data_IF_536859780444
#
_entry.id   IF_536859780444
#
_cell.length_a   1.000
_cell.length_b   1.000
_cell.length_c   1.000
_cell.angle_alpha   90.00
_cell.angle_beta   90.00
_cell.angle_gamma   90.00
#
_symmetry.space_group_name_H-M   'P 1'
#
loop_
_entity.id
_entity.type
_entity.pdbx_description
1 polymer ?
#
# COMPACT_ATOMS: atom_id res chain seq x y z
N UNK A 1 7.38 26.43 -39.61
CA UNK A 1 7.20 25.13 -39.71
C UNK A 1 7.38 24.73 -38.11
N UNK A 2 8.62 25.55 -37.22
CA UNK A 2 8.96 25.32 -36.02
C UNK A 2 7.89 24.90 -35.07
N UNK A 3 7.18 25.86 -34.93
CA UNK A 3 5.41 26.07 -34.13
C UNK A 3 5.07 24.56 -33.79
N UNK A 4 4.81 24.24 -34.67
CA UNK A 4 3.58 22.69 -34.71
C UNK A 4 4.51 21.31 -34.00
N UNK A 5 5.60 21.50 -33.75
CA UNK A 5 7.11 20.34 -33.88
C UNK A 5 6.85 20.10 -32.37
N UNK A 6 7.15 21.88 -31.70
CA UNK A 6 7.08 21.58 -30.64
C UNK A 6 5.93 21.55 -29.48
N UNK A 7 4.58 21.52 -30.05
CA UNK A 7 3.31 21.46 -29.67
C UNK A 7 3.20 19.38 -29.11
N UNK A 8 3.67 18.91 -30.57
CA UNK A 8 3.73 17.17 -30.91
C UNK A 8 4.59 16.85 -29.53
N UNK A 9 5.83 17.34 -29.23
CA UNK A 9 6.55 16.90 -28.38
C UNK A 9 6.77 16.87 -26.50
N UNK A 10 5.91 17.66 -26.79
CA UNK A 10 5.25 18.34 -25.10
C UNK A 10 4.38 17.72 -24.60
N UNK A 11 3.53 16.73 -25.19
CA UNK A 11 2.50 16.10 -24.81
C UNK A 11 2.78 14.68 -24.24
N UNK A 12 3.29 13.89 -24.60
CA UNK A 12 3.69 12.31 -23.69
C UNK A 12 4.81 12.92 -22.60
N UNK A 13 5.64 13.89 -22.92
CA UNK A 13 5.78 13.97 -21.26
C UNK A 13 5.31 14.60 -20.16
N UNK A 14 4.44 15.50 -20.38
CA UNK A 14 3.22 16.17 -19.65
C UNK A 14 2.23 15.13 -19.28
N UNK A 15 1.72 14.10 -20.05
CA UNK A 15 1.23 13.06 -19.42
C UNK A 15 2.13 12.35 -18.71
N UNK A 16 3.42 12.02 -18.66
CA UNK A 16 4.31 11.09 -17.95
C UNK A 16 4.75 11.84 -17.00
N UNK A 17 4.36 13.12 -16.77
CA UNK A 17 4.60 13.89 -15.45
C UNK A 17 3.65 13.88 -14.24
N UNK A 18 2.06 13.96 -15.01
CA UNK A 18 1.02 13.55 -14.29
C UNK A 18 0.72 12.00 -13.69
N UNK A 19 1.69 11.40 -14.61
CA UNK A 19 1.65 9.71 -13.83
C UNK A 19 2.79 9.63 -12.58
N UNK A 20 3.60 10.21 -12.85
CA UNK A 20 4.58 10.32 -11.92
C UNK A 20 3.96 10.86 -10.02
N UNK A 21 3.61 11.87 -11.03
CA UNK A 21 2.42 13.11 -9.95
C UNK A 21 1.57 12.26 -8.78
N UNK A 22 0.88 11.81 -9.78
CA UNK A 22 -0.02 10.42 -9.29
C UNK A 22 0.17 9.40 -8.48
N UNK A 23 1.20 8.88 -9.25
CA UNK A 23 2.28 7.85 -8.21
C UNK A 23 2.56 8.40 -6.66
N UNK A 24 3.33 9.60 -7.03
CA UNK A 24 3.30 10.16 -5.45
C UNK A 24 2.28 10.74 -4.83
N UNK A 25 1.56 10.99 -5.51
CA UNK A 25 0.21 11.27 -4.24
C UNK A 25 0.00 9.95 -3.91
N UNK A 26 -0.36 9.07 -4.58
CA UNK A 26 -0.97 7.60 -3.89
C UNK A 26 0.30 6.91 -2.79
N UNK A 27 1.33 7.41 -3.01
CA UNK A 27 2.49 6.99 -2.32
C UNK A 27 2.18 7.81 -0.47
N UNK A 28 1.73 8.91 -0.58
CA UNK A 28 1.28 10.20 -0.05
C UNK A 28 -0.12 9.26 1.17
N UNK A 29 -1.05 9.01 0.17
CA UNK A 29 -2.20 8.50 0.67
C UNK A 29 -2.36 6.87 1.39
N UNK A 30 -1.15 5.69 0.83
CA UNK A 30 -0.65 4.87 1.58
C UNK A 30 -0.41 5.16 2.61
N UNK A 31 0.98 6.25 3.02
CA UNK A 31 1.50 6.78 4.19
C UNK A 31 0.27 6.88 5.38
N UNK A 32 -0.25 7.66 5.35
CA UNK A 32 -1.69 8.49 5.78
C UNK A 32 -2.32 6.91 6.11
N UNK A 33 -2.73 6.21 5.53
CA UNK A 33 -3.71 5.34 5.70
C UNK A 33 -2.84 4.17 6.85
N UNK A 34 -1.75 4.07 6.13
CA UNK A 34 -0.66 3.48 7.56
C UNK A 34 -1.07 3.80 9.21
N UNK A 35 -0.83 5.57 8.94
CA UNK A 35 -1.19 6.10 10.60
C UNK A 35 -2.41 6.18 10.98
N UNK A 36 -3.13 5.53 10.18
CA UNK A 36 -4.59 5.18 10.65
C UNK A 36 -4.94 3.93 11.62
N UNK A 37 -4.15 2.74 10.25
CA UNK A 37 -4.20 1.39 11.12
C UNK A 37 -3.34 1.23 12.34
N UNK A 38 -2.52 2.09 12.33
CA UNK A 38 -1.44 1.63 13.61
C UNK A 38 -2.84 1.59 15.41
N UNK A 39 -3.65 2.35 15.02
CA UNK A 39 -4.62 1.96 16.25
C UNK A 39 -4.77 0.52 16.14
N UNK A 40 -5.12 0.19 14.89
CA UNK A 40 -5.25 -1.59 15.46
C UNK A 40 -4.19 -2.48 16.02
N UNK A 41 -3.14 -1.80 16.08
CA UNK A 41 -1.72 -2.59 16.94
C UNK A 41 -1.53 -2.04 18.29
N UNK A 42 -2.72 -0.91 18.33
CA UNK A 42 -2.26 -0.74 19.76
C UNK A 42 -3.78 -0.91 20.40
N UNK A 43 -4.25 -1.59 20.35
CA UNK A 43 -5.83 -1.89 20.65
C UNK A 43 -6.25 -1.19 22.61
N UNK A 44 -5.52 -1.49 23.30
CA UNK A 44 -5.53 -1.58 24.70
C UNK A 44 -5.39 -0.10 25.11
N UNK A 45 -5.01 1.37 24.44
CA UNK A 45 -5.20 2.70 24.20
C UNK A 45 -7.01 2.78 24.29
N UNK A 46 -7.77 2.27 23.09
CA UNK A 46 -9.12 2.73 23.27
C UNK A 46 -10.16 1.86 24.19
N UNK A 47 -9.22 1.38 25.54
CA UNK A 47 -9.88 0.41 26.46
C UNK A 47 -9.80 1.23 27.65
N UNK A 48 -10.55 1.48 28.47
CA UNK A 48 -11.12 2.06 29.81
C UNK A 48 -9.69 1.16 30.62
N UNK A 49 -8.79 2.25 31.50
CA UNK A 49 -8.14 2.27 32.77
C UNK A 49 -7.80 0.58 33.25
N UNK A 50 -9.21 0.67 33.87
CA UNK A 50 -9.04 -0.91 34.20
C UNK A 50 -9.36 -2.11 33.54
N UNK A 51 -9.42 -1.75 32.19
CA UNK A 51 -9.49 -3.53 31.52
C UNK A 51 -8.15 -3.70 31.34
N UNK A 52 -7.30 -2.70 30.96
CA UNK A 52 -5.84 -2.36 30.20
C UNK A 52 -4.92 -3.33 31.20
N UNK A 53 -4.22 -4.42 30.50
CA UNK A 53 -2.91 -5.20 30.40
C UNK A 53 -2.33 -3.97 31.68
N UNK A 54 -1.61 -4.73 32.83
CA UNK A 54 -0.62 -3.84 33.50
C UNK A 54 0.35 -3.74 33.12
N UNK A 55 1.18 -2.61 33.26
CA UNK A 55 3.21 -2.39 32.47
C UNK A 55 3.77 -3.79 33.14
N UNK A 56 4.61 -4.10 32.35
CA UNK A 56 5.65 -5.38 32.14
C UNK A 56 5.43 -6.99 32.15
N UNK A 57 3.60 -6.53 31.39
CA UNK A 57 3.68 -7.48 30.71
C UNK A 57 3.39 -7.51 29.25
N UNK A 58 3.73 -8.81 28.63
CA UNK A 58 4.12 -8.83 26.69
C UNK A 58 2.91 -8.33 26.29
N UNK A 59 1.75 -7.89 26.66
CA UNK A 59 0.51 -7.49 26.19
C UNK A 59 0.73 -5.70 25.94
N UNK A 60 1.27 -5.05 27.47
CA UNK A 60 1.45 -3.89 26.84
C UNK A 60 3.21 -3.34 26.36
N UNK A 61 4.17 -4.22 26.58
CA UNK A 61 4.95 -4.03 25.74
C UNK A 61 4.24 -4.13 24.28
N UNK A 62 3.63 -4.69 23.78
CA UNK A 62 3.53 -4.87 22.17
C UNK A 62 2.73 -3.40 22.00
N UNK A 63 1.78 -3.39 22.82
CA UNK A 63 0.76 -2.08 22.48
C UNK A 63 2.05 -0.47 22.70
N UNK A 64 2.85 -0.69 23.62
CA UNK A 64 3.65 0.52 23.87
C UNK A 64 5.15 0.55 22.45
N UNK A 65 4.95 -0.98 21.86
CA UNK A 65 6.18 -0.74 20.73
C UNK A 65 5.29 0.38 19.37
N UNK A 66 3.91 -0.21 19.51
CA UNK A 66 3.33 0.30 18.78
C UNK A 66 2.61 1.43 18.51
N UNK A 67 2.72 2.17 19.80
CA UNK A 67 2.54 3.65 20.45
C UNK A 67 3.53 4.65 19.98
N UNK A 68 4.12 4.15 20.54
CA UNK A 68 5.36 5.29 21.21
C UNK A 68 6.48 4.95 20.37
N UNK A 69 6.99 3.75 19.85
CA UNK A 69 8.29 3.25 19.32
C UNK A 69 8.27 3.74 17.56
N UNK A 70 9.28 2.99 17.62
CA UNK A 70 9.91 2.63 15.75
C UNK A 70 8.80 1.66 15.28
N UNK A 71 7.96 1.02 16.14
CA UNK A 71 6.89 0.75 15.63
C UNK A 71 5.93 0.67 15.12
N UNK A 72 5.12 1.99 15.75
CA UNK A 72 4.50 3.18 14.58
C UNK A 72 4.70 3.48 13.43
N UNK A 73 6.03 3.57 12.84
CA UNK A 73 6.19 3.97 11.69
C UNK A 73 6.38 2.44 11.21
N UNK A 74 6.76 1.14 11.67
CA UNK A 74 7.28 0.26 10.81
C UNK A 74 6.46 -0.28 9.65
N UNK A 75 4.74 -0.12 9.95
CA UNK A 75 3.38 -0.57 8.88
C UNK A 75 3.60 0.52 7.76
N UNK A 76 4.08 1.83 7.84
CA UNK A 76 3.62 2.68 7.22
C UNK A 76 5.19 2.45 6.16
N UNK A 77 6.53 2.38 7.24
CA UNK A 77 7.58 2.48 6.32
C UNK A 77 8.00 1.04 5.12
N UNK A 78 6.82 -0.44 5.79
CA UNK A 78 6.77 -1.27 4.87
C UNK A 78 5.93 -1.04 3.51
N UNK A 79 4.96 -0.93 3.59
CA UNK A 79 3.96 -0.13 2.42
C UNK A 79 4.13 1.10 2.09
N UNK A 80 5.02 2.14 2.36
CA UNK A 80 5.79 3.18 1.26
C UNK A 80 6.90 2.06 0.29
N UNK A 81 7.61 1.66 1.28
CA UNK A 81 8.90 0.78 0.51
C UNK A 81 8.10 -0.38 -0.33
N UNK A 82 7.00 -0.76 -0.35
CA UNK A 82 6.73 -1.56 -1.59
C UNK A 82 5.87 -1.40 -2.58
N UNK A 83 5.18 -0.15 -1.98
CA UNK A 83 4.39 0.81 -2.77
C UNK A 83 5.30 1.31 -3.89
N UNK A 84 7.38 1.77 -3.46
CA UNK A 84 7.83 2.22 -4.31
C UNK A 84 8.86 1.00 -4.97
N UNK A 85 8.85 0.20 -4.46
CA UNK A 85 9.57 -1.29 -4.99
C UNK A 85 9.24 -1.68 -6.17
N UNK A 86 8.05 -2.45 -6.24
CA UNK A 86 7.56 -2.81 -7.39
C UNK A 86 6.98 -1.96 -8.24
N UNK A 87 6.97 -0.53 -8.25
CA UNK A 87 7.04 0.58 -9.49
C UNK A 87 8.42 0.28 -10.10
N UNK A 88 9.34 0.62 -9.16
CA UNK A 88 10.73 0.56 -9.40
C UNK A 88 11.61 -0.94 -10.36
N UNK A 89 11.11 -2.17 -9.99
CA UNK A 89 11.07 -3.53 -10.53
C UNK A 89 10.05 -3.20 -11.74
N UNK A 90 9.57 -3.03 -12.46
CA UNK A 90 8.65 -3.22 -13.22
C UNK A 90 8.94 -2.17 -14.20
N UNK A 91 9.46 -0.78 -13.96
CA UNK A 91 10.44 0.18 -14.71
C UNK A 91 11.60 -0.27 -15.31
N UNK A 92 12.30 -1.21 -14.30
CA UNK A 92 13.46 -1.93 -14.62
C UNK A 92 13.54 -2.73 -15.94
N UNK A 93 12.66 -3.33 -15.88
CA UNK A 93 12.13 -4.33 -17.08
C UNK A 93 10.99 -4.17 -18.15
N UNK A 94 10.99 -2.83 -18.58
CA UNK A 94 10.01 -2.15 -19.58
C UNK A 94 11.07 -1.57 -20.60
N UNK A 95 10.54 -1.86 -21.92
CA UNK A 95 11.19 -0.63 -22.88
C UNK A 95 10.77 1.06 -22.51
N UNK A 96 12.04 1.67 -22.53
CA UNK A 96 11.56 2.88 -22.10
C UNK A 96 10.96 3.96 -23.17
N UNK A 97 9.73 3.37 -23.31
CA UNK A 97 8.11 4.32 -24.22
C UNK A 97 7.54 4.98 -23.29
N UNK A 98 7.44 6.25 -23.40
CA UNK A 98 6.45 6.95 -22.40
C UNK A 98 5.11 6.84 -21.86
N UNK A 99 4.49 5.93 -22.96
CA UNK A 99 3.02 5.34 -23.17
C UNK A 99 2.66 4.14 -22.12
N UNK A 100 4.12 3.23 -22.09
CA UNK A 100 3.95 2.43 -21.51
C UNK A 100 4.54 2.42 -19.91
N UNK A 101 5.22 3.45 -20.08
CA UNK A 101 5.54 3.94 -18.62
C UNK A 101 3.93 4.41 -18.11
N UNK A 102 3.66 5.43 -18.56
CA UNK A 102 2.75 6.01 -18.24
C UNK A 102 1.52 5.05 -17.70
N UNK A 103 1.29 4.34 -18.32
CA UNK A 103 -0.02 3.69 -17.86
C UNK A 103 0.92 2.51 -16.56
N UNK A 104 1.57 1.76 -17.00
CA UNK A 104 2.38 1.52 -15.44
C UNK A 104 2.10 1.86 -14.24
N UNK A 105 2.57 3.55 -14.34
CA UNK A 105 2.52 4.23 -12.93
C UNK A 105 1.17 5.17 -12.83
N UNK A 106 0.07 4.48 -13.86
CA UNK A 106 -1.19 5.34 -13.19
C UNK A 106 -1.59 3.43 -12.88
N UNK A 107 -1.68 2.70 -13.54
CA UNK A 107 -1.84 1.35 -13.06
C UNK A 107 -1.04 1.40 -11.38
N UNK A 108 -0.06 1.28 -11.34
CA UNK A 108 0.39 1.47 -9.50
C UNK A 108 0.08 2.33 -8.95
N UNK A 109 -0.53 3.66 -9.34
CA UNK A 109 -1.69 4.68 -8.22
C UNK A 109 -2.82 4.29 -8.00
N UNK A 110 -3.66 3.43 -9.19
CA UNK A 110 -4.43 3.45 -8.70
C UNK A 110 -4.81 2.16 -8.02
N UNK A 111 -4.19 1.19 -8.48
CA UNK A 111 -4.03 -0.32 -7.05
C UNK A 111 -3.57 0.55 -5.68
N UNK A 112 -2.89 1.45 -5.05
CA UNK A 112 -2.21 2.39 -3.91
C UNK A 112 -3.48 2.83 -3.77
N UNK A 113 -4.47 3.62 -4.49
CA UNK A 113 -5.57 3.97 -3.70
C UNK A 113 -6.42 3.00 -3.57
N UNK A 114 -6.72 2.48 -4.42
CA UNK A 114 -7.47 0.93 -4.13
C UNK A 114 -7.58 0.23 -2.68
N UNK A 115 -6.33 0.48 -2.41
CA UNK A 115 -5.58 -0.27 -1.38
C UNK A 115 -5.97 0.58 0.20
N UNK A 116 -5.92 1.58 -0.08
CA UNK A 116 -6.37 2.71 0.62
C UNK A 116 -7.45 3.24 0.73
N UNK A 117 -8.49 2.76 0.01
CA UNK A 117 -9.74 3.17 0.17
C UNK A 117 -10.86 1.67 1.23
N UNK A 118 -9.97 0.47 0.40
CA UNK A 118 -10.49 -0.76 0.74
C UNK A 118 -9.62 -0.77 2.70
N UNK A 119 -8.55 -0.07 2.56
CA UNK A 119 -8.11 -0.15 3.93
C UNK A 119 -9.20 0.63 5.07
N UNK A 120 -9.51 2.40 4.50
CA UNK A 120 -10.33 2.81 5.08
C UNK A 120 -12.31 2.43 5.36
N UNK A 121 -12.56 1.39 4.38
CA UNK A 121 -13.51 0.82 3.82
C UNK A 121 -13.60 -0.59 5.33
N UNK A 122 -12.94 -1.06 5.57
CA UNK A 122 -11.80 -2.08 6.02
C UNK A 122 -12.27 -1.28 7.95
N UNK A 123 -12.17 -0.45 7.70
CA UNK A 123 -11.72 0.59 9.29
C UNK A 123 -13.21 0.88 9.81
N UNK A 124 -13.86 1.41 8.74
CA UNK A 124 -15.36 1.89 8.98
C UNK A 124 -16.55 1.11 9.41
N UNK A 125 -16.04 -0.63 8.48
CA UNK A 125 -16.89 -0.96 8.73
C UNK A 125 -17.07 -1.95 9.94
N UNK A 126 -15.19 -2.59 10.24
CA UNK A 126 -14.94 -3.08 11.53
C UNK A 126 -15.26 -2.26 12.40
N UNK A 127 -15.12 -1.06 12.55
CA UNK A 127 -15.65 -0.04 13.74
C UNK A 127 -17.22 -0.26 14.15
N UNK A 128 -18.47 -0.52 13.10
CA UNK A 128 -19.51 -0.68 13.66
C UNK A 128 -20.04 -2.41 14.06
N UNK A 129 -19.09 -3.19 13.78
CA UNK A 129 -19.50 -4.39 14.18
C UNK A 129 -18.89 -4.75 15.44
N UNK A 130 -20.01 -5.31 16.41
CA UNK A 130 -19.89 -5.95 17.69
C UNK A 130 -19.36 -7.24 17.73
N UNK A 131 -18.31 -7.29 17.40
CA UNK A 131 -17.37 -8.57 17.68
C UNK A 131 -16.54 -7.95 18.40
N UNK A 132 -16.81 -7.86 20.00
CA UNK A 132 -15.85 -8.02 21.51
C UNK A 132 -16.10 -9.21 21.57
N UNK A 133 -14.98 -9.96 21.21
CA UNK A 133 -14.40 -11.28 21.83
C UNK A 133 -14.46 -11.03 23.88
N UNK A 134 -15.23 -11.29 24.31
CA UNK A 134 -15.17 -11.80 25.75
C UNK A 134 -14.69 -13.11 26.02
N UNK A 135 -13.77 -12.78 26.90
CA UNK A 135 -13.65 -11.94 27.83
C UNK A 135 -12.78 -10.89 27.80
N UNK A 136 -11.47 -11.13 26.78
CA UNK A 136 -10.49 -10.38 26.42
C UNK A 136 -10.69 -9.41 25.25
N UNK A 137 -11.30 -8.17 24.99
CA UNK A 137 -12.12 -7.11 24.55
C UNK A 137 -10.51 -6.96 23.72
N UNK A 138 -9.72 -6.45 23.54
CA UNK A 138 -8.18 -6.30 23.16
C UNK A 138 -7.77 -7.35 22.19
N UNK A 139 -7.86 -8.40 21.72
CA UNK A 139 -7.60 -9.87 20.87
C UNK A 139 -8.52 -9.32 19.85
N UNK A 140 -9.88 -9.71 20.70
CA UNK A 140 -11.17 -9.22 19.64
C UNK A 140 -10.70 -8.24 19.04
N UNK A 141 -10.52 -7.04 19.33
CA UNK A 141 -10.30 -5.70 18.57
C UNK A 141 -8.98 -5.70 17.55
N UNK A 142 -7.97 -6.31 17.78
CA UNK A 142 -6.43 -6.55 17.26
C UNK A 142 -7.35 -7.71 15.55
N UNK A 143 -7.94 -8.33 16.00
CA UNK A 143 -7.94 -9.77 15.09
C UNK A 143 -8.88 -9.36 14.00
N UNK A 144 -9.71 -8.27 14.87
CA UNK A 144 -10.81 -7.74 13.87
C UNK A 144 -10.74 -6.95 12.86
N UNK A 145 -9.63 -6.16 12.93
CA UNK A 145 -8.71 -4.93 12.01
C UNK A 145 -7.62 -5.90 11.45
N UNK A 146 -6.58 -6.47 12.11
CA UNK A 146 -5.54 -7.38 11.71
C UNK A 146 -6.31 -8.46 10.22
N UNK A 147 -6.74 -9.16 10.62
CA UNK A 147 -6.90 -10.18 9.85
C UNK A 147 -7.22 -9.70 8.69
N UNK A 148 -8.99 -9.11 8.29
CA UNK A 148 -9.08 -8.25 7.13
C UNK A 148 -7.75 -7.55 6.34
N UNK A 149 -7.06 -6.33 6.45
CA UNK A 149 -6.39 -5.37 6.74
C UNK A 149 -5.14 -6.70 5.68
N UNK A 150 -4.54 -7.74 6.75
CA UNK A 150 -3.27 -8.37 5.89
C UNK A 150 -4.02 -9.35 4.83
N UNK A 151 -5.41 -9.42 4.79
CA UNK A 151 -5.70 -10.02 3.90
C UNK A 151 -5.68 -9.10 2.42
N UNK A 152 -6.37 -7.96 2.82
CA UNK A 152 -6.14 -6.94 1.83
C UNK A 152 -4.46 -6.85 0.59
N UNK A 153 -4.06 -6.81 2.34
CA UNK A 153 -2.60 -6.19 2.01
C UNK A 153 -1.94 -7.46 1.00
N UNK A 154 -2.13 -8.59 1.48
CA UNK A 154 -1.69 -10.22 0.40
C UNK A 154 -2.35 -10.23 -1.19
N UNK A 155 -3.82 -9.90 -0.75
CA UNK A 155 -4.68 -9.52 -2.52
C UNK A 155 -3.38 -8.05 -3.49
N UNK A 156 -3.00 -6.70 -2.71
CA UNK A 156 -2.54 -5.77 -3.18
C UNK A 156 -0.95 -6.34 -3.58
N UNK A 157 -0.48 -7.13 -2.71
CA UNK A 157 1.00 -7.45 -3.38
C UNK A 157 0.51 -8.59 -4.70
N UNK A 158 0.19 -9.16 -4.68
CA UNK A 158 -0.14 -10.36 -5.70
C UNK A 158 -0.61 -9.37 -7.03
N UNK A 159 -1.75 -8.72 -6.86
CA UNK A 159 -1.77 -7.87 -7.88
C UNK A 159 -0.48 -6.96 -8.19
N UNK A 160 0.01 -6.42 -7.85
CA UNK A 160 1.62 -5.55 -7.90
C UNK A 160 2.29 -6.08 -8.51
N UNK A 161 2.75 -7.95 -8.32
CA UNK A 161 3.33 -8.77 -8.78
C UNK A 161 2.99 -9.12 -10.24
N UNK A 162 1.30 -9.43 -10.37
CA UNK A 162 0.89 -9.22 -11.55
C UNK A 162 0.99 -8.40 -12.41
N UNK A 163 1.38 -7.48 -11.99
CA UNK A 163 1.62 -6.16 -13.02
C UNK A 163 2.91 -5.88 -13.24
N UNK A 164 4.01 -6.46 -12.76
CA UNK A 164 5.52 -6.83 -13.46
C UNK A 164 5.20 -7.37 -14.73
N UNK A 165 6.17 -6.72 -15.74
CA UNK A 165 5.95 -7.34 -17.14
C UNK A 165 7.00 -8.49 -16.83
N UNK A 166 6.35 -9.99 -17.42
CA UNK A 166 7.59 -10.73 -17.18
C UNK A 166 8.68 -11.01 -18.14
N UNK A 167 10.33 -11.77 -18.06
CA UNK A 167 10.71 -10.91 -19.00
C UNK A 167 10.47 -12.06 -20.54
N UNK A 168 10.23 -11.25 -21.42
CA UNK A 168 9.97 -11.40 -22.97
C UNK A 168 11.56 -12.07 -22.94
N UNK A 169 11.29 -13.67 -23.32
CA UNK A 169 12.32 -14.50 -23.28
C UNK A 169 12.56 -14.38 -24.88
N UNK A 170 14.15 -14.95 -25.52
CA UNK A 170 14.64 -14.36 -26.50
C UNK A 170 13.54 -14.81 -27.68
N UNK A 171 13.49 -13.96 -28.92
CA UNK A 171 12.36 -13.91 -29.51
C UNK A 171 12.60 -15.54 -30.32
N UNK A 172 11.57 -16.25 -30.20
CA UNK A 172 11.54 -17.53 -31.22
C UNK A 172 12.39 -17.63 -32.12
N UNK A 173 13.50 -18.29 -32.12
CA UNK A 173 14.58 -18.19 -33.08
C UNK A 173 13.57 -18.81 -34.40
N UNK A 174 13.92 -17.63 -34.84
CA UNK A 174 13.37 -17.71 -36.31
C UNK A 174 14.28 -19.21 -37.14
N UNK A 175 13.30 -19.99 -37.60
CA UNK A 175 13.20 -21.22 -38.11
C UNK A 175 14.11 -21.08 -39.35
N UNK A 176 14.81 -21.08 -39.25
CA UNK A 176 15.93 -20.74 -40.81
C UNK A 176 15.74 -22.01 -41.69
N UNK A 177 14.54 -21.78 -42.38
CA UNK A 177 14.31 -23.10 -43.87
C UNK A 177 14.63 -22.16 -45.00
#
# INVERSE_FOLDING_TARGET
MTQLQLSVRSRPTLVLTLAVLLLILSLFSLSWSAEITYWGFAPYDSMPLEARPLPGTWQRDLNDFFEYSIGNQTFAAVLLGLGLVFPLLALRKMPNTPERWTRLLVGFALTNFALTAGMMAIIVVMAKLHLELEPDPGYGWMVKFLVPELFLLGLWIVLQVRSIPRRIGPPPAAHMN
#
